data_IF_245735201248
#
_entry.id   IF_245735201248
#
_cell.length_a   1.000
_cell.length_b   1.000
_cell.length_c   1.000
_cell.angle_alpha   90.00
_cell.angle_beta   90.00
_cell.angle_gamma   90.00
#
_symmetry.space_group_name_H-M   'P 1'
#
loop_
_entity.id
_entity.type
_entity.pdbx_description
1 polymer ?
#
# COMPACT_ATOMS: atom_id res chain seq x y z
N UNK A 1 -7.23 -7.61 22.94
CA UNK A 1 -7.81 -8.91 22.53
C UNK A 1 -7.60 -10.25 23.22
N UNK A 2 -8.86 -11.10 23.34
CA UNK A 2 -8.36 -12.53 23.40
C UNK A 2 -8.18 -13.16 21.88
N UNK A 3 -6.44 -13.28 22.14
CA UNK A 3 -6.09 -13.86 20.58
C UNK A 3 -6.72 -15.76 21.35
N UNK A 4 -7.25 -16.01 20.38
CA UNK A 4 -7.70 -17.43 19.59
C UNK A 4 -6.51 -18.34 19.63
N UNK A 5 -5.67 -19.08 20.43
CA UNK A 5 -4.86 -20.19 20.33
C UNK A 5 -5.11 -20.92 19.11
N UNK A 6 -6.59 -21.27 18.36
CA UNK A 6 -6.92 -22.48 17.35
C UNK A 6 -8.23 -21.61 17.05
N UNK A 7 -8.66 -21.92 15.46
CA UNK A 7 -9.45 -21.37 15.25
C UNK A 7 -10.52 -22.24 13.96
N UNK A 8 -11.38 -23.00 14.05
CA UNK A 8 -11.89 -23.65 13.32
C UNK A 8 -12.95 -23.25 12.36
N UNK A 9 -13.10 -22.91 11.41
CA UNK A 9 -14.06 -22.80 10.23
C UNK A 9 -14.62 -24.36 9.67
N UNK A 10 -15.58 -24.56 9.76
CA UNK A 10 -16.19 -25.75 9.07
C UNK A 10 -17.35 -25.59 8.17
N UNK A 11 -17.70 -26.64 7.21
CA UNK A 11 -18.49 -26.28 6.48
C UNK A 11 -18.39 -24.98 5.17
N UNK A 12 -16.98 -24.90 5.49
CA UNK A 12 -16.92 -23.54 4.17
C UNK A 12 -16.64 -24.15 2.85
N UNK A 13 -17.17 -23.38 1.88
CA UNK A 13 -16.74 -23.47 0.59
C UNK A 13 -15.44 -22.92 0.30
N UNK A 14 -14.32 -23.48 -0.79
CA UNK A 14 -13.43 -22.70 -0.98
C UNK A 14 -13.53 -22.05 -1.70
N UNK A 15 -13.17 -21.19 -2.61
CA UNK A 15 -13.27 -20.29 -4.37
C UNK A 15 -12.16 -20.80 -4.76
N UNK A 16 -11.18 -21.76 -4.75
CA UNK A 16 -10.02 -22.67 -5.42
C UNK A 16 -10.37 -23.84 -5.94
N UNK A 17 -11.46 -24.26 -4.99
CA UNK A 17 -11.78 -26.20 -4.77
C UNK A 17 -12.43 -26.37 -6.22
N UNK A 18 -12.72 -27.04 -7.17
CA UNK A 18 -13.44 -26.67 -8.23
C UNK A 18 -14.83 -27.44 -7.96
N UNK A 19 -14.41 -28.35 -6.88
CA UNK A 19 -15.73 -29.48 -6.02
C UNK A 19 -17.19 -28.38 -5.67
N UNK A 20 -17.35 -27.48 -5.59
CA UNK A 20 -18.27 -27.26 -4.40
C UNK A 20 -18.47 -28.28 -3.46
N UNK A 21 -17.55 -28.51 -2.40
CA UNK A 21 -17.48 -29.35 -1.64
C UNK A 21 -17.20 -28.51 -0.29
N UNK A 22 -17.73 -29.37 0.85
CA UNK A 22 -17.52 -28.19 2.48
C UNK A 22 -16.22 -28.41 2.96
N UNK A 23 -15.31 -27.91 3.02
CA UNK A 23 -14.00 -28.13 3.86
C UNK A 23 -13.88 -27.36 5.31
N UNK A 24 -12.98 -28.17 6.32
CA UNK A 24 -12.24 -27.58 7.58
C UNK A 24 -11.76 -26.37 7.04
N UNK A 25 -11.65 -25.46 7.67
CA UNK A 25 -10.52 -24.23 7.35
C UNK A 25 -9.71 -24.41 9.37
N UNK A 26 -8.46 -24.90 9.36
CA UNK A 26 -8.23 -25.09 10.59
C UNK A 26 -7.02 -23.69 10.86
N UNK A 27 -6.74 -22.68 11.41
CA UNK A 27 -6.15 -21.51 11.90
C UNK A 27 -5.59 -21.77 12.90
N UNK A 28 -4.22 -22.11 13.14
CA UNK A 28 -3.36 -22.17 14.41
C UNK A 28 -2.87 -20.44 14.71
N UNK A 29 -2.71 -20.01 15.52
CA UNK A 29 -2.31 -18.24 15.54
C UNK A 29 -2.67 -17.52 14.33
N UNK A 30 -1.92 -16.84 13.77
CA UNK A 30 -2.27 -16.07 12.39
C UNK A 30 -2.18 -16.94 11.28
N UNK A 31 -1.76 -18.51 11.21
CA UNK A 31 -1.62 -18.94 9.79
C UNK A 31 -2.78 -20.38 9.88
N UNK A 32 -3.40 -19.87 8.29
CA UNK A 32 -4.29 -21.10 7.97
C UNK A 32 -3.24 -22.38 7.98
N UNK A 33 -3.42 -23.10 8.80
CA UNK A 33 -2.72 -24.77 9.50
C UNK A 33 -2.84 -25.89 8.56
N UNK A 34 -4.18 -25.97 8.30
CA UNK A 34 -4.83 -27.20 7.98
C UNK A 34 -5.93 -26.74 7.34
N UNK A 35 -6.31 -27.43 6.02
CA UNK A 35 -8.09 -27.47 5.23
C UNK A 35 -7.99 -28.86 4.85
N UNK A 36 -9.21 -29.43 5.26
CA UNK A 36 -9.19 -30.83 4.66
C UNK A 36 -10.69 -30.86 4.59
N UNK A 37 -11.48 -32.28 4.01
CA UNK A 37 -12.80 -32.40 4.25
C UNK A 37 -13.00 -33.27 5.14
N UNK A 38 -12.11 -33.82 6.33
CA UNK A 38 -12.43 -34.61 7.75
C UNK A 38 -12.15 -33.41 8.62
N UNK A 39 -12.72 -33.62 9.72
CA UNK A 39 -12.50 -32.95 10.72
C UNK A 39 -10.89 -33.15 11.25
N UNK A 40 -9.81 -32.02 11.42
CA UNK A 40 -8.85 -32.15 11.36
C UNK A 40 -8.64 -32.30 13.16
N UNK A 41 -7.34 -33.08 13.36
CA UNK A 41 -6.92 -33.36 14.46
C UNK A 41 -6.32 -32.27 14.98
N UNK A 42 -6.66 -32.08 16.91
CA UNK A 42 -5.74 -31.29 17.72
C UNK A 42 -6.62 -29.31 17.17
N UNK A 43 -7.62 -29.77 16.58
CA UNK A 43 -8.82 -28.55 16.92
C UNK A 43 -9.98 -28.99 17.73
N UNK A 44 -10.11 -29.82 18.92
CA UNK A 44 -11.16 -30.05 19.05
C UNK A 44 -11.31 -29.40 20.32
N UNK A 45 -10.82 -28.31 20.55
CA UNK A 45 -10.90 -27.31 21.71
C UNK A 45 -10.82 -26.20 20.80
N UNK A 46 -10.75 -25.85 19.76
CA UNK A 46 -10.87 -24.62 19.20
C UNK A 46 -12.29 -23.86 19.31
N UNK A 47 -12.24 -22.31 18.89
CA UNK A 47 -13.06 -21.96 18.23
C UNK A 47 -13.91 -22.48 17.49
N UNK A 48 -15.29 -22.92 17.29
CA UNK A 48 -15.94 -23.29 15.91
C UNK A 48 -16.60 -22.12 15.00
N UNK A 49 -16.60 -21.64 13.93
CA UNK A 49 -17.57 -20.80 13.05
C UNK A 49 -17.98 -21.88 12.45
N UNK A 50 -19.54 -22.08 12.21
CA UNK A 50 -20.23 -22.57 10.98
C UNK A 50 -20.17 -21.63 9.80
N UNK A 51 -19.92 -22.31 8.80
CA UNK A 51 -19.88 -21.50 7.97
C UNK A 51 -20.22 -22.58 6.05
N UNK A 52 -21.78 -23.50 6.74
CA UNK A 52 -22.45 -23.91 5.84
C UNK A 52 -23.36 -22.96 5.04
N UNK A 53 -22.79 -21.75 4.74
CA UNK A 53 -23.99 -20.60 3.44
C UNK A 53 -22.83 -19.48 3.27
N UNK A 54 -21.24 -20.22 3.43
CA UNK A 54 -20.43 -19.40 2.94
C UNK A 54 -19.53 -20.06 1.99
N UNK A 55 -18.51 -18.71 1.47
CA UNK A 55 -17.46 -19.02 0.85
C UNK A 55 -15.96 -17.93 1.14
N UNK A 56 -14.95 -19.04 1.50
CA UNK A 56 -13.93 -18.63 1.99
C UNK A 56 -13.27 -18.38 0.77
N UNK A 57 -12.73 -17.80 0.57
CA UNK A 57 -11.94 -16.26 -0.52
C UNK A 57 -10.67 -15.61 -0.24
N UNK A 58 -9.70 -15.46 -0.72
CA UNK A 58 -8.34 -14.81 -0.37
C UNK A 58 -9.09 -13.47 0.03
N UNK A 59 -8.43 -12.61 0.89
CA UNK A 59 -8.95 -11.62 1.65
C UNK A 59 -7.99 -10.16 0.34
N UNK A 60 -9.01 -9.21 0.17
CA UNK A 60 -8.40 -8.05 -0.94
C UNK A 60 -7.52 -7.46 -0.26
N UNK A 61 -6.68 -7.15 -1.35
CA UNK A 61 -5.34 -6.40 -1.09
C UNK A 61 -5.86 -4.78 -2.00
N UNK A 62 -5.46 -4.04 -1.14
CA UNK A 62 -5.99 -2.54 -1.49
C UNK A 62 -4.66 -2.10 -2.11
N UNK A 63 -3.65 -2.02 -2.93
CA UNK A 63 -2.36 -1.58 -3.36
C UNK A 63 -1.58 -0.49 -3.61
N UNK A 64 -2.72 0.78 -2.77
CA UNK A 64 -2.61 2.38 -3.30
C UNK A 64 -3.96 2.98 -2.65
N UNK A 65 -3.04 3.57 -1.45
CA UNK A 65 -4.05 4.33 -0.71
C UNK A 65 -3.27 5.84 0.16
N UNK A 66 -4.22 6.50 0.81
CA UNK A 66 -3.67 7.57 1.17
C UNK A 66 -4.86 7.91 2.24
N UNK A 67 -4.51 6.59 3.49
CA UNK A 67 -5.84 5.86 4.33
C UNK A 67 -6.30 6.94 5.07
N UNK A 68 -5.64 7.95 5.54
CA UNK A 68 -6.00 8.93 6.56
C UNK A 68 -7.01 10.09 5.87
N UNK A 69 -7.06 10.14 4.66
CA UNK A 69 -7.92 11.09 4.06
C UNK A 69 -9.03 10.51 3.99
N UNK A 70 -9.80 9.45 4.56
CA UNK A 70 -10.87 9.36 4.40
C UNK A 70 -11.65 10.37 5.52
N UNK A 71 -10.67 11.08 6.16
CA UNK A 71 -11.55 12.73 6.97
C UNK A 71 -11.87 13.66 5.70
N UNK A 72 -11.07 13.40 4.86
CA UNK A 72 -11.51 14.20 3.80
C UNK A 72 -12.22 13.59 2.50
N UNK A 73 -13.29 13.19 2.69
CA UNK A 73 -14.05 12.29 1.49
C UNK A 73 -15.26 13.30 1.48
N UNK A 74 -15.60 13.34 0.17
CA UNK A 74 -16.54 14.23 -0.35
C UNK A 74 -15.99 15.76 -0.31
N UNK A 75 -14.71 16.16 0.19
CA UNK A 75 -14.70 17.55 0.66
C UNK A 75 -14.64 18.54 -0.66
N UNK A 76 -14.03 17.63 -1.59
CA UNK A 76 -13.55 18.13 -2.92
C UNK A 76 -13.85 17.30 -4.37
N UNK A 77 -14.84 17.00 -4.69
CA UNK A 77 -15.16 16.30 -5.87
C UNK A 77 -15.25 16.88 -7.83
N UNK A 78 -14.83 16.17 -8.91
CA UNK A 78 -15.00 16.91 -9.83
C UNK A 78 -14.23 17.92 -10.33
N UNK A 79 -12.73 17.74 -9.93
CA UNK A 79 -11.99 19.16 -10.05
C UNK A 79 -10.68 18.16 -10.72
N UNK A 80 -9.84 19.32 -11.53
CA UNK A 80 -8.01 18.51 -12.45
C UNK A 80 -7.60 18.55 -11.13
N UNK A 81 -6.75 17.47 -11.08
CA UNK A 81 -5.87 17.03 -10.13
C UNK A 81 -4.82 18.31 -9.38
N UNK A 82 -4.71 18.61 -10.50
CA UNK A 82 -3.00 19.76 -9.62
C UNK A 82 -4.25 20.91 -9.11
N UNK A 83 -5.51 21.81 -9.58
CA UNK A 83 -6.47 22.10 -8.79
C UNK A 83 -6.82 22.31 -7.65
N UNK A 84 -7.49 20.26 -7.52
CA UNK A 84 -7.44 19.79 -6.82
C UNK A 84 -6.69 19.58 -5.34
N UNK A 85 -5.66 19.34 -5.99
CA UNK A 85 -4.65 19.11 -4.49
C UNK A 85 -3.84 20.42 -4.17
N UNK A 86 -3.75 22.09 -5.25
CA UNK A 86 -3.09 22.77 -5.10
C UNK A 86 -4.13 23.66 -3.92
N UNK A 87 -5.26 23.75 -4.48
CA UNK A 87 -6.36 24.28 -3.84
C UNK A 87 -7.01 24.24 -2.66
N UNK A 88 -7.03 22.88 -2.96
CA UNK A 88 -8.09 21.99 -1.70
C UNK A 88 -7.55 21.46 -0.39
N UNK A 89 -6.85 20.16 -1.18
CA UNK A 89 -6.04 18.93 -0.39
C UNK A 89 -4.97 19.58 0.33
N UNK A 90 -4.12 20.07 -0.09
CA UNK A 90 -2.57 20.48 0.71
C UNK A 90 -2.82 21.55 1.32
N UNK A 91 -4.13 22.42 1.36
CA UNK A 91 -4.18 23.73 2.27
C UNK A 91 -5.17 22.84 3.67
N UNK A 92 -6.22 21.49 3.27
CA UNK A 92 -6.93 21.28 4.10
C UNK A 92 -5.74 19.88 5.15
N UNK A 93 -5.14 19.45 4.51
CA UNK A 93 -3.62 18.68 5.32
C UNK A 93 -2.99 18.96 5.93
N UNK A 94 -2.61 20.25 5.45
CA UNK A 94 -1.41 21.32 6.70
C UNK A 94 -2.22 21.64 7.82
N UNK A 95 -3.55 21.77 7.95
CA UNK A 95 -4.13 21.73 9.01
C UNK A 95 -4.24 20.48 9.91
N UNK A 96 -3.71 19.09 9.62
CA UNK A 96 -3.74 18.17 10.23
C UNK A 96 -2.88 17.71 11.14
N UNK A 97 -3.22 17.21 12.00
CA UNK A 97 -1.96 16.95 13.15
C UNK A 97 -2.05 15.37 13.43
N UNK A 98 -0.85 14.77 13.63
CA UNK A 98 -0.68 13.21 14.08
C UNK A 98 -1.84 12.37 14.70
N UNK A 99 -2.45 13.17 15.29
CA UNK A 99 -3.99 12.33 15.89
C UNK A 99 -4.96 12.57 15.27
N UNK A 100 -4.97 13.04 13.79
CA UNK A 100 -6.01 13.31 12.96
C UNK A 100 -5.51 12.20 11.82
N UNK A 101 -4.51 11.97 11.49
CA UNK A 101 -3.76 10.60 10.79
C UNK A 101 -4.06 9.32 11.68
N UNK A 102 -3.68 9.22 12.93
CA UNK A 102 -4.15 8.10 13.14
C UNK A 102 -5.62 8.07 13.58
N UNK A 103 -6.75 8.96 13.63
CA UNK A 103 -8.18 8.57 13.30
C UNK A 103 -8.73 8.33 12.60
N UNK A 104 -8.13 8.82 10.99
CA UNK A 104 -8.10 8.63 9.67
C UNK A 104 -8.02 7.57 9.25
N UNK A 105 -6.68 7.32 9.53
CA UNK A 105 -6.34 5.77 9.43
C UNK A 105 -7.03 4.80 10.43
N UNK A 106 -7.30 4.74 11.28
CA UNK A 106 -8.34 3.68 11.89
C UNK A 106 -9.93 3.49 11.49
N UNK A 107 -10.62 4.78 11.06
CA UNK A 107 -11.55 4.66 10.44
C UNK A 107 -11.50 3.80 8.89
N UNK A 108 -10.35 4.16 7.99
CA UNK A 108 -10.42 3.86 6.86
C UNK A 108 -10.10 2.05 7.07
N UNK A 109 -9.14 1.28 8.08
CA UNK A 109 -8.67 0.13 8.38
C UNK A 109 -10.54 -0.36 8.86
N UNK A 110 -11.12 0.23 9.53
CA UNK A 110 -12.53 -0.24 9.94
C UNK A 110 -13.16 -0.72 9.08
N UNK A 111 -13.67 -0.16 7.74
CA UNK A 111 -14.49 -0.10 6.25
C UNK A 111 -13.59 -1.09 5.76
N UNK A 112 -12.15 -0.97 5.70
CA UNK A 112 -10.95 -2.47 4.54
C UNK A 112 -11.71 -3.50 5.30
N UNK A 113 -11.48 -3.45 6.67
CA UNK A 113 -11.50 -4.95 7.26
C UNK A 113 -13.40 -5.68 7.22
N UNK A 114 -14.24 -4.50 7.49
CA UNK A 114 -15.83 -4.74 6.85
C UNK A 114 -16.15 -5.04 5.40
N UNK A 115 -15.16 -4.43 4.33
CA UNK A 115 -15.52 -4.83 2.95
C UNK A 115 -14.54 -6.16 2.43
N UNK A 116 -14.25 -6.48 3.49
CA UNK A 116 -12.87 -7.74 3.23
C UNK A 116 -11.47 -7.44 2.95
N UNK A 117 -11.20 -6.52 2.78
CA UNK A 117 -9.64 -5.57 2.40
C UNK A 117 -8.63 -6.26 3.57
N UNK A 118 -7.79 -7.17 4.01
CA UNK A 118 -6.80 -7.31 4.70
C UNK A 118 -5.57 -7.05 4.80
N UNK A 119 -4.82 -6.60 3.38
CA UNK A 119 -3.65 -6.12 3.10
C UNK A 119 -3.89 -4.77 2.66
N UNK A 120 -3.15 -3.73 2.95
CA UNK A 120 -2.84 -2.49 1.90
C UNK A 120 -1.91 -1.61 2.01
N UNK A 121 -1.50 -0.97 0.92
CA UNK A 121 -0.33 -0.05 0.49
C UNK A 121 -0.56 0.95 0.75
N UNK A 122 0.20 2.08 1.48
CA UNK A 122 -0.43 3.44 2.15
C UNK A 122 1.27 4.47 1.51
N UNK A 123 0.75 5.56 1.08
CA UNK A 123 1.74 6.87 0.51
C UNK A 123 0.78 8.05 1.74
N UNK A 124 1.57 8.46 2.80
CA UNK A 124 1.24 9.74 3.39
C UNK A 124 2.21 10.49 4.09
N UNK A 125 1.48 11.29 5.47
CA UNK A 125 2.77 12.00 6.26
C UNK A 125 2.45 11.15 7.74
N UNK A 126 3.23 11.29 8.71
CA UNK A 126 2.89 11.09 9.92
C UNK A 126 2.90 9.58 10.38
N UNK A 127 3.53 9.14 9.29
CA UNK A 127 3.40 7.28 8.63
C UNK A 127 3.44 6.22 10.26
N UNK A 128 4.16 6.94 11.28
CA UNK A 128 4.36 6.19 12.60
C UNK A 128 3.12 5.82 13.06
N UNK A 129 2.38 7.14 12.76
CA UNK A 129 0.49 7.21 13.35
C UNK A 129 0.19 5.61 12.22
N UNK A 130 0.36 5.89 11.34
CA UNK A 130 -0.29 4.80 10.47
C UNK A 130 0.13 3.64 10.72
N UNK A 131 1.32 3.28 11.11
CA UNK A 131 2.03 2.07 11.56
C UNK A 131 1.77 1.95 13.19
N UNK A 132 1.27 2.60 13.76
CA UNK A 132 0.76 2.46 14.86
C UNK A 132 -1.04 2.13 14.89
N UNK A 133 -1.68 2.26 14.07
CA UNK A 133 -2.92 2.01 14.00
C UNK A 133 -2.73 0.51 13.15
N UNK A 134 -2.10 0.44 12.54
CA UNK A 134 -1.77 -0.72 11.91
C UNK A 134 -1.07 -2.07 12.96
N UNK A 135 -0.31 -1.91 13.73
CA UNK A 135 -0.33 -2.74 14.75
C UNK A 135 -1.32 -3.17 16.12
N UNK A 136 -2.40 -1.91 16.49
CA UNK A 136 -3.18 -2.00 17.30
C UNK A 136 -4.59 -2.85 16.93
N UNK A 137 -4.87 -2.73 15.18
CA UNK A 137 -5.86 -2.93 14.62
C UNK A 137 -5.35 -4.92 14.30
N UNK A 138 -4.43 -5.23 13.56
CA UNK A 138 -3.87 -6.44 13.33
C UNK A 138 -3.71 -6.96 11.59
N UNK A 139 -3.97 -5.70 10.94
CA UNK A 139 -4.46 -5.29 9.68
C UNK A 139 -2.81 -5.42 9.16
N UNK A 140 -2.73 -5.99 7.86
CA UNK A 140 -1.25 -5.81 7.01
C UNK A 140 -1.10 -4.57 6.37
N UNK A 141 -0.09 -4.04 6.11
CA UNK A 141 -0.13 -2.97 5.16
C UNK A 141 2.04 -2.91 5.07
N UNK A 142 1.72 -2.48 3.59
CA UNK A 142 3.19 -1.79 2.99
C UNK A 142 3.01 -0.31 3.17
N UNK A 143 4.17 0.70 3.84
CA UNK A 143 3.58 1.93 4.55
C UNK A 143 4.60 2.88 3.79
N UNK A 144 4.85 3.98 2.77
CA UNK A 144 5.82 4.34 2.78
C UNK A 144 5.33 6.23 2.86
N UNK A 145 6.77 6.70 3.68
CA UNK A 145 6.50 8.43 4.03
C UNK A 145 6.30 8.98 2.10
N UNK A 146 4.95 10.07 2.02
CA UNK A 146 5.26 10.96 1.00
C UNK A 146 6.43 11.77 0.93
N UNK A 147 7.54 11.28 -0.01
CA UNK A 147 8.63 12.13 -0.30
C UNK A 147 8.61 13.43 -1.26
N UNK A 148 8.31 14.65 -0.82
CA UNK A 148 8.88 16.03 -1.66
C UNK A 148 9.39 16.03 -1.84
N UNK A 149 10.50 16.31 -3.15
CA UNK A 149 12.12 16.92 -3.42
C UNK A 149 11.76 18.52 -3.85
N UNK A 150 10.62 19.34 -3.55
CA UNK A 150 11.03 20.68 -4.21
C UNK A 150 10.66 21.70 -2.99
N UNK A 151 10.70 20.52 -1.67
CA UNK A 151 10.20 21.48 -0.24
C UNK A 151 12.17 21.70 0.43
N UNK A 152 12.04 22.87 0.94
CA UNK A 152 12.98 23.25 2.08
C UNK A 152 13.82 21.59 3.22
N UNK A 153 12.49 20.92 3.49
CA UNK A 153 12.38 20.06 4.08
C UNK A 153 12.88 18.76 3.27
N UNK A 154 13.40 18.74 2.56
CA UNK A 154 13.25 17.60 1.66
C UNK A 154 13.79 16.41 2.17
N UNK A 155 15.14 16.60 3.08
CA UNK A 155 16.22 16.06 3.04
C UNK A 155 15.96 15.27 4.57
N UNK A 156 15.16 16.54 5.29
CA UNK A 156 14.37 15.16 6.48
C UNK A 156 13.09 14.96 6.40
N UNK A 157 12.76 14.64 5.57
CA UNK A 157 11.48 13.40 5.66
C UNK A 157 12.24 12.61 4.36
N UNK A 158 13.45 12.45 3.97
CA UNK A 158 13.79 11.62 3.53
C UNK A 158 15.00 10.72 4.68
N UNK A 159 15.10 11.57 5.62
CA UNK A 159 15.35 10.55 6.89
C UNK A 159 14.16 10.43 7.23
N UNK A 160 13.45 10.89 7.77
CA UNK A 160 11.87 10.42 8.27
C UNK A 160 11.32 9.43 7.70
N UNK A 161 11.69 8.60 6.37
CA UNK A 161 11.48 7.66 5.77
C UNK A 161 12.60 6.90 5.94
N UNK A 162 13.96 7.21 6.54
CA UNK A 162 14.72 5.93 6.45
C UNK A 162 14.54 5.30 8.48
N UNK A 163 13.96 6.71 9.63
CA UNK A 163 13.94 5.78 10.62
C UNK A 163 12.39 5.34 10.62
N UNK A 164 11.62 5.76 9.59
CA UNK A 164 10.01 4.71 9.45
C UNK A 164 10.65 3.67 9.11
N UNK A 165 11.56 3.06 8.00
CA UNK A 165 12.17 1.48 7.87
C UNK A 165 12.91 0.89 8.93
N UNK A 166 13.78 1.71 9.67
CA UNK A 166 14.44 1.03 10.95
C UNK A 166 13.29 0.65 12.03
N UNK A 167 12.41 1.88 12.25
CA UNK A 167 11.58 1.34 13.57
C UNK A 167 9.93 0.42 13.32
N UNK A 168 9.53 0.45 12.35
CA UNK A 168 8.76 -0.60 11.72
C UNK A 168 8.75 -1.82 10.28
N UNK A 169 10.35 -1.53 10.21
CA UNK A 169 9.77 -2.58 8.80
C UNK A 169 9.94 -4.05 9.72
N UNK A 170 9.23 -4.98 9.08
CA UNK A 170 9.12 -6.06 10.22
C UNK A 170 8.47 -6.53 11.06
N UNK A 171 7.35 -4.71 11.62
CA UNK A 171 7.49 -5.02 13.42
C UNK A 171 5.58 -5.54 12.51
N UNK A 172 5.30 -6.16 14.05
CA UNK A 172 4.12 -5.80 14.02
C UNK A 172 3.69 -7.74 14.09
N UNK A 173 4.70 -8.20 14.32
CA UNK A 173 4.82 -10.04 13.70
C UNK A 173 4.73 -10.16 12.28
N UNK A 174 5.56 -8.98 11.57
CA UNK A 174 5.91 -9.16 10.25
C UNK A 174 4.51 -8.43 9.23
N UNK A 175 3.50 -7.86 10.18
CA UNK A 175 2.52 -7.17 9.63
C UNK A 175 2.62 -6.11 8.85
N UNK A 176 4.02 -5.20 9.07
CA UNK A 176 4.22 -4.19 8.54
C UNK A 176 5.59 -4.16 7.72
N UNK A 177 5.55 -3.73 6.58
CA UNK A 177 6.57 -3.35 5.69
C UNK A 177 6.85 -2.03 5.15
N UNK A 178 7.97 -1.67 5.15
CA UNK A 178 8.19 0.18 4.77
C UNK A 178 8.86 0.02 3.42
N UNK A 179 8.09 0.81 2.41
CA UNK A 179 8.76 1.50 1.06
C UNK A 179 9.54 2.40 1.58
N UNK A 180 10.40 3.25 0.42
CA UNK A 180 10.42 4.66 0.33
C UNK A 180 8.86 4.87 -0.60
N UNK A 181 8.41 6.59 -0.63
CA UNK A 181 7.56 7.00 -1.14
C UNK A 181 8.06 8.00 -1.88
N UNK A 182 8.82 8.04 -2.92
CA UNK A 182 9.15 9.64 -3.76
C UNK A 182 7.39 9.66 -4.51
N UNK A 183 6.77 11.07 -4.47
CA UNK A 183 5.69 11.13 -4.40
C UNK A 183 5.26 11.26 -5.89
N UNK A 184 5.69 11.39 -6.64
CA UNK A 184 5.67 11.43 -8.34
C UNK A 184 6.91 12.59 -8.82
N UNK A 185 7.18 11.74 -10.20
CA UNK A 185 8.08 12.95 -11.04
C UNK A 185 8.01 14.33 -10.74
N UNK A 186 6.87 15.04 -10.94
CA UNK A 186 6.87 16.41 -11.00
C UNK A 186 6.92 16.80 -9.75
N UNK A 187 6.73 16.22 -8.56
CA UNK A 187 7.01 16.52 -7.07
C UNK A 187 8.71 16.54 -6.97
N UNK A 188 9.69 15.37 -7.34
CA UNK A 188 11.00 15.08 -7.15
C UNK A 188 11.81 15.22 -8.35
N UNK A 189 12.50 15.93 -8.00
CA UNK A 189 13.98 16.48 -8.82
C UNK A 189 14.35 15.33 -8.95
N UNK A 190 15.29 14.83 -10.17
CA UNK A 190 16.25 14.17 -10.50
C UNK A 190 17.11 13.71 -9.29
N UNK A 191 18.07 15.04 -9.06
CA UNK A 191 18.73 15.05 -7.89
C UNK A 191 18.58 14.73 -6.67
N UNK A 192 16.94 14.56 -6.42
CA UNK A 192 16.31 14.15 -5.26
C UNK A 192 16.08 12.80 -5.19
N UNK A 193 15.32 12.34 -6.15
CA UNK A 193 14.93 10.58 -6.51
C UNK A 193 16.62 10.31 -6.73
N UNK A 194 17.54 10.42 -7.19
CA UNK A 194 18.95 10.04 -7.08
C UNK A 194 19.33 9.24 -5.28
N UNK A 195 19.07 10.32 -4.56
CA UNK A 195 19.20 10.36 -3.07
C UNK A 195 18.39 9.28 -2.80
N UNK A 196 16.85 9.32 -3.05
CA UNK A 196 15.75 8.37 -2.49
C UNK A 196 16.18 6.89 -3.10
N UNK A 197 16.49 6.56 -4.54
CA UNK A 197 17.19 5.42 -4.64
C UNK A 197 18.17 5.03 -4.29
N UNK A 198 19.42 5.84 -3.95
CA UNK A 198 20.06 5.37 -3.09
C UNK A 198 19.90 4.96 -2.01
N UNK A 199 19.64 5.28 -1.15
CA UNK A 199 19.20 5.15 0.39
C UNK A 199 17.80 4.07 0.20
N UNK A 200 17.31 4.01 -0.75
CA UNK A 200 16.62 2.53 -0.68
C UNK A 200 17.38 1.18 -1.11
N UNK A 201 18.64 1.71 -1.63
CA UNK A 201 19.08 0.02 -2.52
C UNK A 201 20.12 0.05 -0.95
N UNK A 202 20.31 0.86 -0.01
CA UNK A 202 21.44 0.66 1.22
C UNK A 202 20.66 0.55 1.87
N UNK A 203 19.40 -0.02 2.09
CA UNK A 203 18.57 -1.12 2.98
C UNK A 203 17.87 -2.04 2.79
N UNK A 204 18.28 -1.73 1.08
CA UNK A 204 17.36 -3.19 0.50
C UNK A 204 15.96 -3.02 0.63
N UNK A 205 15.12 -1.61 0.47
CA UNK A 205 13.65 -1.45 0.92
C UNK A 205 13.63 -1.25 -0.95
N UNK A 206 11.99 -1.66 -0.85
CA UNK A 206 11.24 -0.92 -2.44
C UNK A 206 10.63 0.19 -2.45
N UNK A 207 10.35 0.62 -3.31
CA UNK A 207 9.89 1.86 -3.67
C UNK A 207 8.42 2.06 -4.09
N UNK A 208 7.44 2.76 -3.80
CA UNK A 208 5.96 3.34 -4.19
C UNK A 208 5.89 4.50 -4.54
N UNK A 209 5.62 4.62 -5.96
CA UNK A 209 5.76 6.20 -6.52
C UNK A 209 4.54 6.20 -7.51
N UNK A 210 3.88 7.13 -7.67
CA UNK A 210 2.58 7.76 -8.45
C UNK A 210 3.36 8.04 -9.74
N UNK A 211 3.17 7.38 -10.95
CA UNK A 211 3.69 7.10 -12.33
C UNK A 211 2.70 7.08 -13.29
N UNK A 212 2.96 8.23 -14.35
CA UNK A 212 2.11 8.48 -15.80
C UNK A 212 0.37 8.43 -15.16
N UNK A 213 0.13 8.87 -14.13
CA UNK A 213 -1.32 9.35 -13.48
C UNK A 213 -2.08 10.22 -14.73
N UNK A 214 -1.37 11.51 -15.22
CA UNK A 214 -2.06 11.80 -16.41
C UNK A 214 -1.20 12.27 -17.37
N UNK A 215 -1.92 12.73 -18.33
CA UNK A 215 -1.39 12.87 -19.75
C UNK A 215 -0.56 14.38 -19.73
N UNK A 216 -0.55 15.01 -18.64
CA UNK A 216 -0.25 16.35 -18.19
C UNK A 216 1.38 15.88 -17.97
N UNK A 217 1.14 15.49 -16.62
CA UNK A 217 2.31 14.65 -16.57
C UNK A 217 3.56 14.18 -17.42
N UNK A 218 3.10 12.98 -17.95
CA UNK A 218 3.53 12.87 -19.15
C UNK A 218 4.41 13.44 -20.23
N UNK A 219 3.65 14.57 -20.62
CA UNK A 219 3.86 15.53 -21.42
C UNK A 219 5.02 16.59 -21.39
N UNK A 220 4.90 16.83 -19.81
CA UNK A 220 5.87 17.58 -19.15
C UNK A 220 6.90 17.00 -18.87
N UNK A 221 7.24 15.45 -18.27
CA UNK A 221 8.09 14.72 -18.60
C UNK A 221 8.74 15.37 -19.60
N UNK A 222 8.29 14.67 -20.70
CA UNK A 222 8.84 14.56 -21.67
C UNK A 222 9.68 15.54 -21.92
N UNK A 223 8.89 16.97 -22.30
CA UNK A 223 9.33 18.33 -22.58
C UNK A 223 10.64 18.56 -21.60
N UNK A 224 11.08 18.07 -20.12
CA UNK A 224 11.94 18.50 -19.30
C UNK A 224 13.23 18.10 -19.48
N UNK A 225 12.57 16.45 -19.96
CA UNK A 225 13.77 15.03 -19.78
C UNK A 225 13.92 14.86 -21.39
N UNK A 226 13.27 14.76 -21.72
CA UNK A 226 12.83 14.09 -23.81
C UNK A 226 12.82 12.64 -23.32
N UNK A 227 12.40 12.23 -22.18
CA UNK A 227 11.75 10.91 -21.54
C UNK A 227 10.26 11.00 -20.90
N UNK A 228 9.83 9.65 -21.33
CA UNK A 228 8.78 9.27 -20.39
C UNK A 228 9.17 9.41 -18.76
N UNK A 229 7.99 9.58 -18.09
CA UNK A 229 8.80 9.13 -16.79
C UNK A 229 8.76 8.11 -16.01
N UNK A 230 8.32 6.66 -16.98
CA UNK A 230 8.88 5.29 -17.22
C UNK A 230 10.60 4.96 -17.58
N UNK A 231 10.90 5.76 -18.66
CA UNK A 231 12.15 5.84 -19.42
C UNK A 231 13.19 6.57 -18.20
N UNK A 232 12.61 7.49 -17.75
CA UNK A 232 13.22 8.60 -16.42
C UNK A 232 13.73 7.88 -15.28
N UNK A 233 12.84 6.93 -14.24
CA UNK A 233 12.79 6.56 -13.70
C UNK A 233 13.44 5.22 -13.80
N UNK A 234 13.65 4.47 -15.32
CA UNK A 234 14.84 3.52 -15.26
C UNK A 234 16.24 3.85 -15.32
N UNK A 235 16.38 5.01 -16.16
CA UNK A 235 17.64 5.13 -16.35
C UNK A 235 18.14 5.95 -14.71
N UNK A 236 17.14 6.04 -13.99
CA UNK A 236 18.05 6.27 -12.72
C UNK A 236 17.91 5.35 -11.62
N UNK A 237 17.92 3.89 -12.16
CA UNK A 237 18.14 2.47 -11.41
C UNK A 237 16.76 2.54 -10.54
N UNK A 238 15.46 3.23 -10.32
CA UNK A 238 14.58 2.91 -9.47
C UNK A 238 14.22 1.37 -9.55
N UNK A 239 13.63 1.20 -10.19
CA UNK A 239 13.11 -0.16 -11.03
C UNK A 239 14.35 -1.76 -10.22
N UNK A 240 15.74 -1.54 -9.74
CA UNK A 240 16.47 -2.11 -9.24
C UNK A 240 15.65 -2.63 -7.63
N UNK A 241 15.53 -1.17 -7.12
CA UNK A 241 14.65 -1.60 -5.56
C UNK A 241 13.78 -2.46 -5.55
N UNK A 242 12.95 -2.61 -6.84
CA UNK A 242 11.40 -3.15 -6.57
C UNK A 242 10.34 -2.35 -6.61
N UNK A 243 9.47 -1.72 -7.38
CA UNK A 243 8.80 -0.74 -7.27
C UNK A 243 7.59 -1.32 -7.66
N UNK A 244 6.46 -0.30 -6.60
CA UNK A 244 4.66 -0.98 -6.78
C UNK A 244 4.78 0.64 -7.40
N UNK A 245 4.38 0.86 -8.59
CA UNK A 245 4.00 2.39 -9.24
C UNK A 245 2.27 2.21 -9.31
N UNK A 246 2.02 3.19 -8.76
CA UNK A 246 0.27 3.56 -8.84
C UNK A 246 0.10 4.21 -10.49
N UNK A 247 -1.01 4.14 -10.45
CA UNK A 247 -1.44 4.43 -11.34
C UNK A 247 -1.46 3.86 -12.57
N UNK A 248 -0.35 4.36 -13.51
CA UNK A 248 0.28 3.73 -14.84
C UNK A 248 -0.58 3.84 -16.28
N UNK A 249 -1.62 4.91 -15.84
CA UNK A 249 -2.83 5.06 -17.07
C UNK A 249 -2.28 5.45 -18.21
N UNK A 250 -1.43 6.33 -18.26
CA UNK A 250 -1.01 7.21 -19.27
C UNK A 250 0.44 6.44 -19.77
N UNK A 251 0.76 5.12 -20.51
CA UNK A 251 1.67 4.73 -20.16
C UNK A 251 1.68 3.91 -22.34
N UNK A 252 3.08 4.00 -22.66
CA UNK A 252 3.08 3.96 -23.90
C UNK A 252 3.70 2.48 -23.95
N UNK A 253 3.74 1.16 -25.39
CA UNK A 253 4.05 0.43 -25.54
C UNK A 253 5.73 0.11 -25.12
N UNK A 254 6.33 0.77 -25.16
CA UNK A 254 7.55 1.03 -25.21
C UNK A 254 7.87 1.33 -23.93
N UNK A 255 6.98 1.87 -22.92
CA UNK A 255 6.98 1.82 -21.42
C UNK A 255 6.35 0.35 -20.83
N UNK A 256 5.16 -0.04 -21.33
CA UNK A 256 4.99 -1.55 -20.96
C UNK A 256 6.20 -2.77 -20.84
N UNK A 257 7.05 -2.57 -22.43
CA UNK A 257 8.36 -3.40 -22.41
C UNK A 257 9.22 -3.28 -21.21
N UNK A 258 9.24 -2.15 -20.86
CA UNK A 258 10.76 -1.61 -19.75
C UNK A 258 10.17 -2.15 -18.32
N UNK A 259 8.63 -1.87 -18.11
CA UNK A 259 8.49 -2.15 -17.20
C UNK A 259 7.99 -3.80 -16.54
N UNK A 260 8.12 -4.70 -17.77
CA UNK A 260 7.88 -6.22 -17.80
C UNK A 260 9.29 -6.25 -17.70
N UNK A 261 10.51 -6.25 -18.27
CA UNK A 261 11.54 -6.20 -18.22
C UNK A 261 12.44 -6.17 -16.98
N UNK A 262 11.68 -5.16 -15.82
CA UNK A 262 11.91 -5.08 -14.77
C UNK A 262 11.41 -5.35 -13.49
N UNK A 263 10.14 -6.00 -13.89
CA UNK A 263 9.09 -6.85 -12.90
C UNK A 263 8.46 -6.10 -11.97
N UNK A 264 8.10 -4.10 -12.75
CA UNK A 264 7.63 -3.48 -11.80
C UNK A 264 6.15 -4.10 -11.81
N UNK A 265 5.96 -3.47 -10.41
CA UNK A 265 4.17 -4.14 -9.60
C UNK A 265 3.41 -3.23 -10.00
N UNK A 266 2.55 -2.97 -10.50
CA UNK A 266 1.45 -1.94 -10.90
C UNK A 266 0.39 -1.54 -9.90
N UNK A 267 -0.15 -1.05 -9.52
CA UNK A 267 -1.54 -0.75 -8.64
C UNK A 267 -2.29 0.10 -9.76
N UNK A 268 -3.03 -0.39 -10.67
CA UNK A 268 -3.88 0.57 -11.61
C UNK A 268 -4.98 1.09 -11.29
N UNK A 269 -4.83 2.45 -11.23
CA UNK A 269 -6.09 3.17 -10.57
C UNK A 269 -6.43 4.15 -11.80
N UNK A 270 -7.39 3.81 -12.69
CA UNK A 270 -7.91 4.07 -14.62
C UNK A 270 -9.24 5.17 -13.92
N UNK A 271 -9.33 6.00 -12.82
CA UNK A 271 -9.70 7.16 -12.90
C UNK A 271 -9.25 7.69 -11.74
#
# INVERSE_FOLDING_TARGET
>A
MKYFSKLLIKNVEIISTPDNEKYFLGIDNDTISVISKEMPTGFENAEIINASDKIAVPGLVNTHTHAAMTLLRSYADDMVLMDWLQNKIWPAEAGLNDEDIYWGTMLSIAEMLKTGTTCFADMYFAMDKVAQAVNETGIRASLSRGLVGLTPDADEKLQDNEMLFKNWHGKADGRIRVMFGPHAPYTCPVSYLKKVVAKAGELNAEIHMHLCETAGEVSDCVKEHNMTPIKLMNSLDMFDCGTLAAHCVHVSEADLDIMADNIVRVAHNPK
#
